data_IF_103044002754
#
_entry.id   IF_103044002754
#
_cell.length_a   1.000
_cell.length_b   1.000
_cell.length_c   1.000
_cell.angle_alpha   90.00
_cell.angle_beta   90.00
_cell.angle_gamma   90.00
#
_symmetry.space_group_name_H-M   'P 1'
#
loop_
_entity.id
_entity.type
_entity.pdbx_description
1 polymer ?
#
# COMPACT_ATOMS: atom_id res chain seq x y z
N UNK A 1 36.53 16.27 -9.79
CA UNK A 1 36.05 16.48 -8.83
C UNK A 1 36.14 17.96 -9.28
N UNK A 2 34.67 18.24 -9.30
CA UNK A 2 34.11 19.96 -9.08
C UNK A 2 33.81 20.28 -7.92
N UNK A 3 34.14 21.55 -8.04
CA UNK A 3 33.61 22.40 -6.13
C UNK A 3 32.05 22.85 -6.53
N UNK A 4 31.15 22.67 -5.33
CA UNK A 4 30.19 23.65 -5.43
C UNK A 4 29.62 24.71 -5.69
N UNK A 5 28.15 24.98 -5.92
CA UNK A 5 28.45 26.90 -6.97
C UNK A 5 27.73 27.09 -5.72
N UNK A 6 29.25 28.51 -5.37
CA UNK A 6 29.02 29.32 -4.22
C UNK A 6 30.40 29.09 -3.39
N UNK A 7 31.25 28.49 -3.92
CA UNK A 7 32.77 28.32 -3.39
C UNK A 7 33.46 28.41 -4.04
N UNK A 8 34.13 29.29 -4.66
CA UNK A 8 34.77 29.73 -5.13
C UNK A 8 35.78 30.41 -5.29
N UNK A 9 36.60 29.52 -4.14
CA UNK A 9 38.22 29.73 -3.70
C UNK A 9 39.48 28.81 -4.57
N UNK A 10 40.14 28.94 -4.79
CA UNK A 10 41.48 28.36 -5.61
C UNK A 10 40.64 26.92 -6.04
N UNK A 11 40.75 26.67 -7.27
CA UNK A 11 40.44 25.43 -8.21
C UNK A 11 41.39 23.85 -7.39
N UNK A 12 42.38 24.22 -6.77
CA UNK A 12 43.14 22.57 -6.14
C UNK A 12 42.36 22.30 -4.80
N UNK A 13 41.76 23.47 -4.08
CA UNK A 13 40.79 22.60 -3.04
C UNK A 13 39.43 22.00 -2.88
N UNK A 14 39.38 20.84 -2.80
CA UNK A 14 38.35 20.03 -2.36
C UNK A 14 38.11 20.14 -0.84
N UNK A 15 36.38 19.91 -0.62
CA UNK A 15 35.85 19.87 0.45
C UNK A 15 35.39 18.29 0.77
N UNK A 16 36.31 17.94 1.40
CA UNK A 16 36.14 16.41 2.37
C UNK A 16 34.50 16.90 3.09
N UNK A 17 33.39 16.12 2.98
CA UNK A 17 32.19 16.16 3.38
C UNK A 17 32.53 15.15 4.61
N UNK A 18 32.17 15.39 5.68
CA UNK A 18 32.11 14.77 7.08
C UNK A 18 31.08 14.25 7.01
N UNK A 19 29.57 14.50 6.93
CA UNK A 19 28.42 14.53 7.50
C UNK A 19 27.85 13.98 5.93
N UNK A 20 26.58 13.19 5.58
CA UNK A 20 25.45 13.02 4.39
C UNK A 20 25.58 14.09 4.35
N UNK A 21 25.16 14.74 3.15
CA UNK A 21 24.13 15.84 2.83
C UNK A 21 22.66 15.45 2.05
N UNK A 22 21.94 16.03 2.56
CA UNK A 22 20.65 15.21 1.50
C UNK A 22 20.72 15.22 0.15
N UNK A 23 19.65 14.64 -0.42
CA UNK A 23 20.22 14.32 -1.69
C UNK A 23 20.97 12.95 -2.35
N UNK A 24 22.28 12.97 -1.82
CA UNK A 24 22.94 11.65 -1.88
C UNK A 24 22.31 10.55 -1.56
N UNK A 25 22.76 9.74 -2.90
CA UNK A 25 22.31 8.54 -2.76
C UNK A 25 22.23 7.51 -1.68
N UNK A 26 23.51 7.54 -0.85
CA UNK A 26 23.91 7.09 0.78
C UNK A 26 23.26 7.98 1.69
N UNK A 27 22.87 9.02 1.32
CA UNK A 27 22.12 9.94 2.90
C UNK A 27 20.67 8.98 3.54
N UNK A 28 20.42 8.72 2.89
CA UNK A 28 18.94 7.85 3.62
C UNK A 28 19.15 6.43 3.99
N UNK A 29 20.63 5.67 3.94
CA UNK A 29 20.86 4.67 4.35
C UNK A 29 21.78 5.12 5.28
N UNK A 30 22.69 6.34 5.20
CA UNK A 30 23.26 6.31 6.68
C UNK A 30 22.41 7.16 7.64
N UNK A 31 21.17 7.72 7.35
CA UNK A 31 20.36 8.02 7.97
C UNK A 31 19.52 6.83 8.88
N UNK A 32 19.00 6.06 8.00
CA UNK A 32 18.38 5.39 8.69
C UNK A 32 19.48 3.66 9.95
N UNK A 33 20.62 3.81 9.17
CA UNK A 33 21.99 3.51 9.89
C UNK A 33 21.75 4.11 11.42
N UNK A 34 21.89 5.38 11.37
CA UNK A 34 22.41 6.62 12.37
C UNK A 34 20.84 6.23 13.42
N UNK A 35 19.35 6.15 12.71
CA UNK A 35 18.17 6.01 13.77
C UNK A 35 17.89 4.74 13.95
N UNK A 36 18.51 3.36 13.20
CA UNK A 36 18.65 2.16 13.75
C UNK A 36 19.11 2.12 14.95
N UNK A 37 20.36 2.38 15.14
CA UNK A 37 21.80 2.30 15.79
C UNK A 37 21.16 3.02 17.46
N UNK A 38 20.37 4.28 17.29
CA UNK A 38 19.75 5.25 18.39
C UNK A 38 18.35 4.17 18.74
N UNK A 39 17.80 3.59 18.42
CA UNK A 39 16.56 2.73 18.82
C UNK A 39 16.92 1.07 19.48
N UNK A 40 18.05 0.56 19.08
CA UNK A 40 18.44 -0.27 19.65
C UNK A 40 18.96 0.19 20.84
N UNK A 41 19.68 0.85 20.59
CA UNK A 41 20.30 1.62 22.47
C UNK A 41 19.26 1.71 23.58
N UNK A 42 18.33 2.38 22.77
CA UNK A 42 16.54 2.72 23.58
C UNK A 42 16.28 1.79 24.05
N UNK A 43 16.77 0.22 23.52
CA UNK A 43 15.81 -0.93 23.99
C UNK A 43 14.49 -0.99 23.35
N UNK A 44 14.93 -0.90 22.04
CA UNK A 44 13.76 -1.53 20.62
C UNK A 44 14.75 -2.29 19.94
N UNK A 45 13.74 -3.82 19.62
CA UNK A 45 14.38 -4.97 18.72
C UNK A 45 13.31 -4.56 17.26
N UNK A 46 14.48 -4.88 16.51
CA UNK A 46 13.58 -4.83 14.77
C UNK A 46 12.66 -6.24 14.70
N UNK A 47 11.47 -6.23 14.37
CA UNK A 47 10.82 -6.90 13.89
C UNK A 47 11.25 -7.97 12.68
N UNK A 48 10.83 -9.44 13.16
CA UNK A 48 11.77 -10.62 12.06
C UNK A 48 10.84 -10.13 10.59
N UNK A 49 9.70 -9.35 10.31
CA UNK A 49 8.59 -9.37 9.31
C UNK A 49 9.08 -8.43 8.62
N UNK A 50 9.22 -7.19 9.30
CA UNK A 50 9.45 -5.80 9.15
C UNK A 50 10.56 -5.36 9.27
N UNK A 51 11.69 -5.00 8.18
CA UNK A 51 12.59 -4.12 9.07
C UNK A 51 12.21 -2.55 9.44
N UNK A 52 11.70 -2.18 8.87
CA UNK A 52 11.09 -0.92 9.53
C UNK A 52 10.32 -0.42 10.78
N UNK A 53 9.39 -1.91 11.29
CA UNK A 53 8.70 -1.82 12.53
C UNK A 53 10.09 -2.25 13.77
N UNK A 54 9.88 -1.47 14.47
CA UNK A 54 10.15 -1.60 15.93
C UNK A 54 9.64 -1.91 16.98
N UNK A 55 9.64 -2.64 17.82
CA UNK A 55 8.90 -3.22 18.85
C UNK A 55 10.08 -2.92 20.02
N UNK A 56 9.38 -2.18 21.30
CA UNK A 56 10.05 -2.14 22.76
C UNK A 56 9.05 -3.50 23.70
N UNK A 57 9.89 -4.57 24.47
CA UNK A 57 9.06 -4.68 24.95
C UNK A 57 9.74 -4.91 26.62
N UNK A 58 8.35 -5.46 27.41
CA UNK A 58 8.43 -5.74 29.24
C UNK A 58 7.65 -6.46 29.56
N UNK A 59 8.63 -7.38 29.64
CA UNK A 59 7.93 -8.88 30.56
C UNK A 59 7.33 -9.67 29.50
N UNK A 60 8.05 -9.81 27.97
CA UNK A 60 7.92 -10.11 27.38
C UNK A 60 6.63 -9.41 26.55
N UNK A 61 5.88 -8.47 26.48
CA UNK A 61 4.60 -7.58 26.64
C UNK A 61 5.16 -6.62 25.48
N UNK A 62 4.92 -6.29 24.20
CA UNK A 62 5.28 -5.18 23.35
C UNK A 62 4.40 -3.61 24.14
N UNK A 63 5.37 -3.13 24.53
CA UNK A 63 4.91 -1.66 24.66
C UNK A 63 4.80 -0.60 24.55
N UNK A 64 5.45 -0.13 23.09
CA UNK A 64 5.10 0.41 22.18
C UNK A 64 5.80 -0.20 20.60
N UNK A 65 5.14 -0.01 20.06
CA UNK A 65 5.50 -0.17 17.79
C UNK A 65 6.04 1.18 17.70
N UNK A 66 6.86 1.12 16.69
CA UNK A 66 7.67 2.43 16.29
C UNK A 66 7.51 2.04 14.62
N UNK A 67 7.08 2.33 13.35
CA UNK A 67 7.26 1.98 12.50
C UNK A 67 7.96 3.58 12.20
N UNK A 68 8.76 3.19 11.13
CA UNK A 68 9.77 4.08 10.13
C UNK A 68 9.81 3.77 8.81
N UNK A 69 8.83 4.75 7.92
CA UNK A 69 8.79 4.82 6.61
C UNK A 69 9.68 6.04 5.92
N UNK A 70 10.88 6.40 5.39
CA UNK A 70 11.85 6.81 5.35
C UNK A 70 11.89 8.24 6.80
N UNK A 71 11.24 9.30 6.20
CA UNK A 71 11.24 10.30 6.93
C UNK A 71 10.23 10.28 8.07
N UNK A 72 8.98 9.59 8.07
CA UNK A 72 8.23 9.60 8.65
C UNK A 72 7.71 8.41 9.68
N UNK A 73 7.79 9.06 11.05
CA UNK A 73 7.63 8.09 11.75
C UNK A 73 5.90 8.14 12.64
N UNK A 74 5.91 6.40 12.61
CA UNK A 74 4.48 6.64 13.51
C UNK A 74 4.63 5.82 14.75
N UNK A 75 4.19 5.88 15.93
CA UNK A 75 4.64 5.62 16.79
C UNK A 75 3.07 5.04 17.81
N UNK A 76 3.10 3.65 18.01
CA UNK A 76 1.68 3.74 18.84
C UNK A 76 1.91 2.90 20.43
N UNK A 77 1.34 2.96 21.22
CA UNK A 77 1.15 2.30 22.43
C UNK A 77 -0.30 2.01 23.11
N UNK A 78 -0.23 0.93 23.97
CA UNK A 78 -1.39 1.48 25.18
C UNK A 78 -1.31 2.39 26.13
N UNK A 79 -0.07 2.88 26.58
CA UNK A 79 0.26 3.60 27.55
C UNK A 79 1.25 5.47 26.79
N UNK A 80 -0.23 6.09 27.02
CA UNK A 80 0.41 7.63 26.56
C UNK A 80 1.90 8.60 27.19
N UNK A 81 2.15 7.80 28.05
CA UNK A 81 3.38 8.07 28.98
C UNK A 81 4.41 7.66 28.61
N UNK A 82 4.64 6.47 27.86
CA UNK A 82 5.55 5.62 27.45
C UNK A 82 5.52 6.83 25.73
N UNK A 83 5.11 6.84 25.04
CA UNK A 83 4.77 7.97 23.91
C UNK A 83 5.60 9.07 24.12
N UNK A 84 5.32 9.42 25.25
CA UNK A 84 5.61 11.25 25.63
C UNK A 84 7.12 11.20 25.75
N UNK A 85 7.56 9.86 26.77
CA UNK A 85 9.49 9.68 27.32
C UNK A 85 9.89 9.58 25.63
N UNK A 86 9.67 8.68 24.56
CA UNK A 86 9.96 8.74 23.70
C UNK A 86 10.09 9.34 22.59
N UNK A 87 8.87 10.14 22.60
CA UNK A 87 8.88 11.70 21.77
C UNK A 87 10.10 12.57 22.47
N UNK A 88 9.97 12.77 23.54
CA UNK A 88 11.76 13.12 24.27
C UNK A 88 12.94 12.63 23.59
N UNK A 89 13.27 11.71 23.87
CA UNK A 89 14.12 11.21 23.74
C UNK A 89 15.00 11.15 21.92
N UNK A 90 13.62 11.09 21.23
CA UNK A 90 13.66 11.44 19.47
C UNK A 90 13.87 13.01 19.01
N UNK A 91 13.34 13.89 20.12
CA UNK A 91 13.57 15.36 19.49
C UNK A 91 14.90 15.70 20.39
N UNK A 92 15.59 14.93 21.14
CA UNK A 92 16.60 15.92 21.99
C UNK A 92 17.63 15.09 20.99
N UNK A 93 17.26 13.79 20.60
CA UNK A 93 18.65 13.25 18.99
C UNK A 93 18.31 13.60 17.77
N UNK A 94 17.52 14.06 17.68
CA UNK A 94 17.09 14.91 16.17
C UNK A 94 16.02 15.48 15.60
N UNK A 95 16.42 16.37 15.33
CA UNK A 95 15.50 17.55 14.91
C UNK A 95 14.51 17.34 13.67
N UNK A 96 13.42 16.98 14.60
CA UNK A 96 11.67 16.48 14.21
C UNK A 96 10.52 16.98 14.64
N UNK A 97 9.57 17.18 13.91
CA UNK A 97 8.28 17.82 14.01
C UNK A 97 7.07 17.14 14.66
N UNK A 98 6.98 16.87 15.84
CA UNK A 98 5.80 16.24 16.41
C UNK A 98 3.95 16.42 15.60
N UNK A 99 4.14 16.16 14.71
CA UNK A 99 2.26 16.03 14.38
C UNK A 99 1.51 15.51 15.07
N UNK A 100 1.45 15.59 16.89
CA UNK A 100 0.62 15.09 17.46
C UNK A 100 -0.60 13.75 16.91
N UNK A 101 -1.70 13.58 17.22
CA UNK A 101 -1.92 12.37 16.52
C UNK A 101 -2.02 12.22 15.37
N UNK A 102 -1.96 11.02 14.85
CA UNK A 102 -1.66 10.54 13.22
C UNK A 102 -3.35 10.76 12.97
N UNK A 103 -3.05 11.56 11.78
CA UNK A 103 -4.30 11.55 10.58
C UNK A 103 -3.79 11.68 9.61
N UNK A 104 -2.67 10.88 8.56
CA UNK A 104 -2.46 10.79 7.62
C UNK A 104 -0.88 9.50 7.95
N UNK A 105 -0.56 8.73 6.62
CA UNK A 105 0.37 8.32 6.87
C UNK A 105 1.05 7.74 5.68
N UNK A 106 1.96 7.82 4.36
CA UNK A 106 2.26 7.09 3.17
C UNK A 106 0.71 7.18 2.60
N UNK A 107 -0.03 8.61 2.49
CA UNK A 107 -1.09 8.88 1.66
C UNK A 107 -2.44 8.16 1.91
N UNK A 108 -2.54 7.33 3.61
CA UNK A 108 -3.61 6.84 3.90
C UNK A 108 -3.69 7.81 5.04
N UNK A 109 -5.33 8.04 4.72
CA UNK A 109 -5.91 9.13 6.43
C UNK A 109 -6.62 8.10 7.21
N UNK A 110 -6.14 8.68 8.13
CA UNK A 110 -6.41 7.42 9.81
C UNK A 110 -7.13 8.51 10.41
N UNK A 111 -8.58 7.88 10.72
CA UNK A 111 -9.60 8.73 11.28
C UNK A 111 -9.89 7.25 12.33
N UNK A 112 -9.51 8.03 13.55
CA UNK A 112 -9.33 7.52 15.01
C UNK A 112 -10.80 7.88 16.18
N UNK A 113 -12.06 7.14 16.05
CA UNK A 113 -12.88 7.06 17.27
C UNK A 113 -12.74 5.99 18.52
N UNK A 114 -12.35 6.71 19.53
CA UNK A 114 -11.74 6.01 20.25
C UNK A 114 -12.51 5.66 21.15
N UNK A 115 -13.62 6.66 21.25
CA UNK A 115 -14.93 6.00 22.00
C UNK A 115 -15.42 4.70 21.80
N UNK A 116 -15.70 4.89 20.51
CA UNK A 116 -16.53 3.65 19.89
C UNK A 116 -15.35 2.58 19.44
N UNK A 117 -13.89 3.00 19.62
CA UNK A 117 -13.12 1.62 19.55
C UNK A 117 -13.31 1.25 18.14
N UNK A 118 -12.98 2.53 17.31
CA UNK A 118 -13.20 2.67 16.04
C UNK A 118 -12.20 3.54 15.63
N UNK A 119 -11.26 2.40 14.31
CA UNK A 119 -10.46 2.68 13.25
C UNK A 119 -10.95 2.88 11.61
N UNK A 120 -10.61 3.85 10.80
CA UNK A 120 -11.02 3.76 9.37
C UNK A 120 -9.64 4.70 8.84
N UNK A 121 -9.30 3.49 7.73
CA UNK A 121 -8.46 3.77 7.11
C UNK A 121 -9.04 4.07 5.76
N UNK A 122 -8.42 4.82 4.76
CA UNK A 122 -9.03 5.62 3.60
C UNK A 122 -8.18 6.64 2.84
N UNK A 123 -7.63 5.41 1.68
CA UNK A 123 -7.18 6.70 0.65
C UNK A 123 -7.58 7.72 -0.49
N UNK A 124 -8.71 8.31 0.31
CA UNK A 124 -9.09 8.98 -0.82
C UNK A 124 -8.97 10.08 -1.38
N UNK A 125 -7.76 11.01 -1.02
CA UNK A 125 -6.79 11.81 -1.49
C UNK A 125 -6.26 11.16 -2.74
N UNK A 126 -5.27 9.75 -2.37
CA UNK A 126 -4.61 9.87 -3.05
C UNK A 126 -5.58 9.05 -4.48
N UNK A 127 -6.38 7.90 -4.39
CA UNK A 127 -7.60 7.56 -5.30
C UNK A 127 -8.08 9.15 -6.14
N UNK A 128 -8.42 9.83 -5.53
CA UNK A 128 -8.70 11.02 -6.57
C UNK A 128 -7.72 11.58 -7.71
N UNK A 129 -6.51 12.09 -6.52
CA UNK A 129 -4.93 12.00 -7.88
C UNK A 129 -5.25 11.12 -9.04
N UNK A 130 -4.89 9.52 -8.54
CA UNK A 130 -5.42 8.74 -9.51
C UNK A 130 -6.10 8.73 -10.17
N UNK A 131 -7.62 9.38 -10.06
CA UNK A 131 -8.54 9.45 -11.04
C UNK A 131 -8.18 10.42 -12.03
N UNK A 132 -7.72 11.60 -11.51
CA UNK A 132 -7.10 12.61 -12.21
C UNK A 132 -6.35 13.17 -13.22
N UNK A 133 -4.99 11.94 -12.57
CA UNK A 133 -4.56 11.76 -13.98
C UNK A 133 -4.54 11.05 -14.74
N UNK A 134 -5.30 10.46 -15.15
CA UNK A 134 -5.95 9.09 -15.87
C UNK A 134 -6.73 10.14 -16.85
N UNK A 135 -7.22 11.18 -16.11
CA UNK A 135 -8.45 12.32 -16.58
C UNK A 135 -10.08 11.31 -17.22
N UNK A 136 -9.93 10.78 -15.45
CA UNK A 136 -11.50 10.34 -15.53
C UNK A 136 -12.34 10.85 -14.53
N UNK A 137 -11.98 11.62 -13.81
CA UNK A 137 -13.05 12.43 -13.22
C UNK A 137 -14.33 12.37 -13.30
N UNK A 138 -14.22 13.06 -14.53
CA UNK A 138 -16.10 13.32 -15.02
C UNK A 138 -16.26 11.52 -15.53
N UNK A 139 -15.88 10.93 -15.68
CA UNK A 139 -16.38 9.56 -16.26
C UNK A 139 -17.76 8.76 -15.24
N UNK A 140 -18.54 8.41 -16.38
CA UNK A 140 -20.00 7.83 -15.56
C UNK A 140 -19.50 6.57 -14.50
N UNK A 141 -20.28 6.84 -13.26
CA UNK A 141 -19.96 6.38 -12.17
C UNK A 141 -20.42 4.70 -12.39
N UNK A 142 -19.86 3.85 -12.05
CA UNK A 142 -20.33 2.35 -11.75
C UNK A 142 -19.84 1.28 -10.74
N UNK A 143 -21.18 0.87 -10.38
CA UNK A 143 -20.86 -0.07 -8.85
C UNK A 143 -20.63 -0.79 -8.81
N UNK A 144 -19.74 -2.41 -10.13
CA UNK A 144 -18.86 -3.28 -9.89
C UNK A 144 -17.40 -2.88 -10.49
N UNK A 145 -16.73 -3.07 -9.60
CA UNK A 145 -15.32 -2.86 -10.35
C UNK A 145 -14.99 -3.85 -11.77
N UNK A 146 -15.49 -4.64 -12.13
CA UNK A 146 -15.42 -5.09 -13.33
C UNK A 146 -17.07 -5.32 -13.99
N UNK A 147 -17.00 -4.87 -15.27
CA UNK A 147 -18.65 -5.12 -15.20
C UNK A 147 -18.74 -6.84 -16.34
N UNK A 148 -19.87 -6.70 -16.14
CA UNK A 148 -20.52 -8.60 -16.48
C UNK A 148 -19.96 -8.99 -17.96
N UNK A 149 -19.66 -7.60 -18.21
CA UNK A 149 -19.55 -8.16 -19.79
C UNK A 149 -18.08 -8.56 -20.30
N UNK A 150 -17.25 -8.06 -19.46
CA UNK A 150 -15.74 -7.97 -19.56
C UNK A 150 -15.15 -9.47 -18.76
N UNK A 151 -15.61 -10.27 -20.31
CA UNK A 151 -14.55 -11.61 -20.25
C UNK A 151 -12.96 -11.40 -20.96
N UNK A 152 -12.01 -11.32 -19.60
CA UNK A 152 -10.75 -10.98 -20.28
C UNK A 152 -10.43 -12.11 -21.06
N UNK A 153 -9.24 -12.05 -21.35
CA UNK A 153 -8.94 -13.31 -22.41
C UNK A 153 -7.23 -12.88 -23.27
N UNK A 154 -6.23 -14.25 -23.49
CA UNK A 154 -5.22 -13.74 -24.01
C UNK A 154 -5.63 -13.45 -25.36
N UNK A 155 -6.91 -13.56 -26.18
CA UNK A 155 -7.12 -13.39 -27.68
C UNK A 155 -7.29 -12.20 -27.65
N UNK A 156 -7.56 -11.57 -26.34
CA UNK A 156 -7.94 -9.82 -26.88
C UNK A 156 -6.32 -9.22 -26.86
N UNK A 157 -5.28 -10.09 -26.50
CA UNK A 157 -4.18 -9.44 -26.49
C UNK A 157 -3.24 -9.01 -28.28
N UNK A 158 -2.76 -7.77 -28.34
CA UNK A 158 -2.22 -7.33 -29.74
C UNK A 158 -1.90 -8.74 -30.48
N UNK A 159 -2.62 -8.84 -31.94
CA UNK A 159 -1.71 -10.37 -32.55
C UNK A 159 -0.87 -9.71 -33.78
N UNK A 160 -1.08 -8.06 -33.77
CA UNK A 160 -0.67 -7.46 -34.87
C UNK A 160 0.45 -6.34 -34.46
N UNK A 161 1.39 -6.32 -35.15
CA UNK A 161 2.72 -5.17 -35.15
C UNK A 161 1.85 -3.74 -34.57
N UNK A 162 0.53 -3.20 -35.81
CA UNK A 162 -0.21 -2.09 -35.80
C UNK A 162 -0.94 -1.86 -34.36
N UNK A 163 -1.89 -3.30 -33.68
CA UNK A 163 -2.13 -3.11 -32.79
C UNK A 163 -1.09 -2.80 -31.32
N UNK A 164 -0.02 -3.39 -31.53
CA UNK A 164 1.09 -2.71 -30.23
C UNK A 164 1.49 -1.79 -30.78
N UNK A 165 1.88 -1.05 -31.68
CA UNK A 165 1.88 0.23 -31.92
C UNK A 165 0.93 1.00 -31.28
N UNK A 166 -0.52 0.55 -31.45
CA UNK A 166 -1.66 1.54 -30.64
C UNK A 166 -1.35 1.50 -29.32
N UNK A 167 -1.14 0.20 -28.71
CA UNK A 167 -0.64 0.10 -27.36
C UNK A 167 0.60 0.61 -26.48
N UNK A 168 1.29 1.04 -27.47
CA UNK A 168 2.66 1.77 -26.43
C UNK A 168 2.87 2.50 -25.84
N UNK A 169 1.87 3.78 -26.19
CA UNK A 169 1.39 4.75 -25.55
C UNK A 169 0.57 5.11 -24.93
N UNK A 170 -0.22 3.84 -24.45
CA UNK A 170 -1.14 3.48 -23.48
C UNK A 170 -0.35 3.05 -21.81
N UNK A 171 -0.63 3.95 -20.78
CA UNK A 171 0.20 3.48 -19.73
C UNK A 171 -0.74 2.41 -18.74
N UNK A 172 -0.90 1.10 -19.58
CA UNK A 172 -1.80 0.29 -18.70
C UNK A 172 -0.71 -0.08 -17.33
N UNK A 173 0.49 -0.26 -17.34
CA UNK A 173 0.68 -0.69 -16.32
C UNK A 173 1.26 0.39 -14.94
N UNK A 174 1.33 1.37 -15.27
CA UNK A 174 1.41 2.29 -14.22
C UNK A 174 0.08 2.74 -14.06
N UNK A 175 -1.34 2.83 -14.21
CA UNK A 175 -2.48 2.68 -14.02
C UNK A 175 -2.53 1.44 -13.01
N UNK A 176 -2.15 0.13 -13.47
CA UNK A 176 -2.13 -1.10 -12.65
C UNK A 176 -1.45 -1.05 -11.40
N UNK A 177 -0.30 -0.42 -11.48
CA UNK A 177 0.58 0.09 -9.97
C UNK A 177 0.23 1.19 -8.87
N UNK A 178 -0.59 2.25 -9.74
CA UNK A 178 -1.57 3.13 -8.53
C UNK A 178 -2.69 2.58 -8.11
N UNK A 179 -3.65 1.69 -8.61
CA UNK A 179 -4.47 1.10 -8.03
C UNK A 179 -3.85 -0.15 -7.35
N UNK A 180 -2.78 -0.66 -7.74
CA UNK A 180 -2.13 -1.86 -6.28
C UNK A 180 -1.73 -1.16 -5.34
N UNK A 181 -1.16 0.28 -5.05
CA UNK A 181 -0.98 0.63 -3.79
C UNK A 181 -2.33 0.73 -3.10
N UNK A 182 -3.50 1.48 -3.96
CA UNK A 182 -4.99 1.56 -3.32
C UNK A 182 -5.04 -0.14 -2.72
N UNK A 183 -5.30 -1.46 -3.36
CA UNK A 183 -5.69 -2.14 -2.91
C UNK A 183 -4.93 -2.50 -1.56
N UNK A 184 -3.67 -2.66 -1.36
CA UNK A 184 -3.10 -2.87 -0.50
C UNK A 184 -2.98 -2.27 0.77
N UNK A 185 -3.33 -0.81 0.64
CA UNK A 185 -3.33 -0.30 2.15
C UNK A 185 -4.87 -0.27 2.50
N UNK A 186 -6.13 0.16 1.92
CA UNK A 186 -7.40 0.06 1.57
C UNK A 186 -8.75 -0.32 0.72
N UNK A 187 -8.14 -0.61 -0.14
CA UNK A 187 -9.43 -1.14 -1.27
C UNK A 187 -8.92 -2.46 -1.72
N UNK A 188 -9.35 -3.41 -0.75
CA UNK A 188 -9.02 -5.08 -1.14
C UNK A 188 -9.99 -5.24 -1.78
N UNK A 189 -11.16 -4.50 -2.27
CA UNK A 189 -12.48 -4.93 -3.42
C UNK A 189 -11.87 -4.77 -4.63
N UNK A 190 -10.96 -3.86 -4.83
CA UNK A 190 -10.03 -4.52 -6.26
C UNK A 190 -9.32 -5.43 -6.77
N UNK A 191 -8.83 -5.89 -5.70
CA UNK A 191 -8.08 -7.13 -5.78
C UNK A 191 -8.39 -8.14 -7.24
N UNK A 192 -9.37 -8.47 -7.17
CA UNK A 192 -9.97 -9.68 -8.16
C UNK A 192 -10.03 -8.93 -9.41
N UNK A 193 -10.63 -7.69 -9.60
CA UNK A 193 -10.23 -7.39 -10.89
C UNK A 193 -9.02 -7.34 -11.57
N UNK A 194 -7.88 -6.52 -10.51
CA UNK A 194 -6.49 -6.10 -10.60
C UNK A 194 -6.01 -7.47 -11.19
N UNK A 195 -5.86 -9.09 -10.24
CA UNK A 195 -5.24 -9.47 -10.52
C UNK A 195 -5.78 -10.80 -11.87
N UNK A 196 -6.97 -10.19 -12.25
CA UNK A 196 -7.02 -10.77 -13.54
C UNK A 196 -6.40 -10.05 -14.46
N UNK A 197 -6.67 -8.37 -14.73
CA UNK A 197 -5.79 -7.87 -15.68
C UNK A 197 -4.26 -7.95 -15.91
N UNK A 198 -3.85 -8.50 -14.58
CA UNK A 198 -2.59 -8.43 -14.20
C UNK A 198 -1.65 -9.30 -14.94
N UNK A 199 -2.73 -10.41 -15.31
CA UNK A 199 -2.29 -11.69 -16.20
C UNK A 199 -1.78 -11.09 -17.73
N UNK A 200 -2.48 -10.14 -18.26
CA UNK A 200 -2.26 -9.49 -19.72
C UNK A 200 -1.20 -8.47 -19.35
N UNK A 201 -0.38 -8.16 -18.73
CA UNK A 201 0.30 -7.37 -18.95
C UNK A 201 1.55 -6.85 -19.55
N UNK A 202 1.86 -7.98 -19.39
CA UNK A 202 3.25 -8.31 -20.82
C UNK A 202 3.10 -7.77 -22.30
N UNK A 203 1.44 -8.12 -22.53
CA UNK A 203 0.84 -7.74 -23.78
C UNK A 203 -0.15 -7.13 -23.84
N UNK A 204 -0.66 -6.01 -23.22
CA UNK A 204 -1.98 -5.33 -22.89
C UNK A 204 -2.80 -4.85 -24.37
N UNK A 205 -4.01 -4.97 -24.58
CA UNK A 205 -4.88 -4.47 -25.10
C UNK A 205 -5.47 -3.77 -24.94
N UNK A 206 -6.74 -3.04 -26.06
CA UNK A 206 -7.05 -2.50 -25.98
C UNK A 206 -8.51 -2.65 -24.77
N UNK A 207 -9.06 -4.21 -24.85
CA UNK A 207 -10.29 -4.35 -23.87
C UNK A 207 -9.50 -4.32 -22.57
N UNK A 208 -8.38 -4.51 -21.76
CA UNK A 208 -7.77 -5.08 -20.79
C UNK A 208 -7.74 -3.31 -20.62
N UNK A 209 -7.56 -2.52 -21.01
CA UNK A 209 -7.19 -0.85 -21.11
C UNK A 209 -8.56 -0.31 -20.72
N UNK A 210 -9.59 -0.71 -21.42
CA UNK A 210 -11.15 -0.31 -20.65
C UNK A 210 -11.42 -0.73 -19.74
N UNK A 211 -11.18 -2.47 -19.41
CA UNK A 211 -11.31 -2.49 -18.06
C UNK A 211 -10.96 -1.70 -16.93
N UNK A 212 -9.75 -1.39 -17.58
CA UNK A 212 -8.90 -0.50 -16.15
C UNK A 212 -10.03 0.83 -16.06
N UNK A 213 -9.88 1.19 -17.13
CA UNK A 213 -11.00 2.50 -17.38
C UNK A 213 -12.01 2.18 -16.10
N UNK A 214 -12.50 0.91 -16.60
CA UNK A 214 -13.81 0.40 -15.85
C UNK A 214 -13.55 0.76 -14.29
N UNK A 215 -12.98 0.16 -13.63
CA UNK A 215 -12.48 0.12 -12.71
C UNK A 215 -12.05 1.66 -12.00
N UNK A 216 -11.86 2.64 -12.89
CA UNK A 216 -11.36 4.01 -12.80
C UNK A 216 -12.92 4.62 -12.44
N UNK A 217 -13.72 4.52 -13.20
CA UNK A 217 -15.28 4.65 -13.54
C UNK A 217 -15.97 4.47 -11.95
N UNK A 218 -15.66 2.97 -11.42
CA UNK A 218 -16.20 2.54 -10.14
C UNK A 218 -15.32 3.37 -8.72
N UNK A 219 -14.42 3.64 -9.03
CA UNK A 219 -13.51 4.43 -7.95
C UNK A 219 -14.33 5.37 -7.61
N UNK A 220 -14.63 6.43 -9.01
CA UNK A 220 -15.20 7.16 -8.65
C UNK A 220 -16.73 7.36 -7.95
N UNK A 221 -16.90 6.25 -7.95
CA UNK A 221 -18.38 6.22 -7.08
C UNK A 221 -18.27 5.96 -5.74
N UNK A 222 -16.97 5.47 -5.04
CA UNK A 222 -16.52 4.36 -3.95
C UNK A 222 -14.97 5.45 -3.59
N UNK A 223 -14.67 6.72 -3.87
CA UNK A 223 -13.77 7.08 -3.30
C UNK A 223 -13.47 7.25 -1.99
N UNK A 224 -14.70 7.21 -1.01
CA UNK A 224 -14.80 7.57 0.27
C UNK A 224 -14.62 5.60 1.24
N UNK A 225 -14.44 5.06 -0.07
CA UNK A 225 -14.27 3.69 0.57
C UNK A 225 -12.92 3.19 1.68
N UNK A 226 -12.88 2.50 2.38
CA UNK A 226 -11.82 2.10 3.46
C UNK A 226 -11.84 0.99 3.73
N UNK A 227 -10.99 0.81 4.99
CA UNK A 227 -11.15 -0.39 5.82
C UNK A 227 -11.56 -0.03 7.20
N UNK A 228 -12.70 -0.29 7.79
CA UNK A 228 -12.86 -0.10 9.40
C UNK A 228 -12.80 -1.22 10.19
N UNK A 229 -11.88 -0.97 11.57
CA UNK A 229 -11.78 -2.22 12.21
C UNK A 229 -11.92 -1.24 13.22
N UNK A 230 -12.93 -2.18 14.11
CA UNK A 230 -13.55 -2.25 15.65
C UNK A 230 -12.55 -2.84 16.69
N UNK A 231 -12.44 -2.40 18.05
CA UNK A 231 -12.39 -3.37 18.47
C UNK A 231 -13.47 -4.03 18.77
N UNK A 232 -12.70 -5.78 18.92
CA UNK A 232 -13.67 -6.37 19.27
C UNK A 232 -13.79 -7.02 21.00
N UNK A 233 -14.66 -7.16 22.05
CA UNK A 233 -14.71 -7.97 23.45
C UNK A 233 -13.25 -9.01 23.30
N UNK A 234 -12.85 -9.10 24.29
CA UNK A 234 -11.90 -9.76 24.35
C UNK A 234 -12.56 -11.53 24.98
N UNK A 235 -11.95 -12.31 23.88
CA UNK A 235 -12.63 -13.67 23.43
C UNK A 235 -12.99 -14.12 22.10
N UNK A 236 -13.26 -13.08 20.97
CA UNK A 236 -13.37 -13.74 19.98
C UNK A 236 -11.57 -12.94 19.08
N UNK A 237 -10.94 -13.41 18.92
CA UNK A 237 -9.63 -12.58 18.21
C UNK A 237 -10.11 -14.06 16.71
N UNK A 238 -11.23 -14.58 16.81
CA UNK A 238 -11.22 -15.00 14.99
C UNK A 238 -11.85 -13.64 13.71
N UNK A 239 -10.65 -14.25 13.05
CA UNK A 239 -10.89 -13.63 11.69
C UNK A 239 -11.97 -13.86 10.95
N UNK A 240 -13.50 -13.18 10.94
CA UNK A 240 -14.43 -13.78 10.14
C UNK A 240 -14.70 -13.26 8.81
N UNK A 241 -14.64 -14.47 7.73
CA UNK A 241 -14.35 -13.98 6.26
C UNK A 241 -15.65 -14.77 5.75
N UNK A 242 -16.68 -13.45 4.82
CA UNK A 242 -17.67 -13.96 4.33
C UNK A 242 -17.13 -14.57 2.63
N UNK A 243 -17.91 -15.57 2.44
CA UNK A 243 -17.26 -15.61 0.58
C UNK A 243 -18.73 -15.60 0.09
N UNK A 244 -18.86 -14.80 -0.27
CA UNK A 244 -20.02 -15.06 -1.68
C UNK A 244 -19.84 -16.06 -2.80
N UNK A 245 -20.15 -16.75 -2.88
CA UNK A 245 -20.13 -18.03 -4.28
C UNK A 245 -21.07 -17.90 -4.97
N UNK A 246 -20.67 -17.37 -6.66
CA UNK A 246 -21.27 -16.93 -7.72
C UNK A 246 -21.18 -18.56 -8.34
N UNK A 247 -22.68 -18.70 -8.33
CA UNK A 247 -22.34 -21.05 -9.26
C UNK A 247 -22.41 -20.16 -10.68
N UNK A 248 -21.80 -19.68 -11.19
CA UNK A 248 -21.62 -19.28 -12.72
C UNK A 248 -20.48 -19.29 -13.22
N UNK A 249 -19.44 -19.48 -12.40
CA UNK A 249 -17.95 -19.53 -13.05
C UNK A 249 -17.51 -20.79 -14.08
N UNK A 250 -18.47 -21.68 -13.61
CA UNK A 250 -17.59 -22.83 -14.16
C UNK A 250 -18.65 -24.44 -15.32
N UNK A 251 -18.71 -23.29 -16.36
CA UNK A 251 -19.20 -24.19 -17.46
C UNK A 251 -17.70 -24.53 -18.50
N UNK A 252 -17.24 -25.43 -18.17
CA UNK A 252 -16.49 -26.04 -19.33
C UNK A 252 -17.71 -27.14 -20.42
N UNK A 253 -17.60 -26.45 -21.60
CA UNK A 253 -18.56 -26.95 -22.62
C UNK A 253 -18.62 -28.97 -22.52
N UNK A 254 -19.67 -29.66 -21.74
CA UNK A 254 -19.77 -30.86 -21.99
C UNK A 254 -19.25 -31.88 -20.49
N UNK A 255 -20.31 -31.70 -19.20
CA UNK A 255 -20.53 -33.54 -19.46
C UNK A 255 -21.24 -33.14 -17.88
N UNK A 256 -22.74 -34.23 -18.44
CA UNK A 256 -24.30 -34.42 -17.97
C UNK A 256 -23.90 -34.79 -16.07
N UNK A 257 -24.81 -34.32 -15.31
CA UNK A 257 -25.48 -34.10 -14.34
C UNK A 257 -24.69 -36.11 -13.17
N UNK A 258 -23.96 -35.69 -11.84
CA UNK A 258 -24.66 -37.10 -10.90
C UNK A 258 -24.19 -35.84 -9.77
N UNK A 259 -24.97 -36.03 -8.71
CA UNK A 259 -25.32 -35.83 -7.20
C UNK A 259 -24.27 -36.66 -6.81
N UNK A 260 -23.60 -36.22 -5.43
CA UNK A 260 -22.38 -37.13 -4.90
C UNK A 260 -21.35 -36.38 -3.94
N UNK A 261 -22.00 -37.02 -2.85
CA UNK A 261 -21.18 -36.09 -1.36
C UNK A 261 -19.77 -35.65 -1.18
N UNK A 262 -19.55 -35.19 0.06
CA UNK A 262 -18.53 -34.91 0.50
C UNK A 262 -17.27 -35.45 0.53
N UNK A 263 -15.90 -34.65 0.05
CA UNK A 263 -15.00 -35.03 0.63
C UNK A 263 -13.70 -34.14 0.74
N UNK A 264 -13.02 -33.19 2.22
CA UNK A 264 -12.14 -32.72 2.40
C UNK A 264 -11.00 -32.65 1.33
N UNK A 265 -9.90 -31.91 1.50
CA UNK A 265 -8.57 -31.33 0.94
C UNK A 265 -8.28 -30.32 -0.42
N UNK A 266 -7.74 -29.09 -0.38
CA UNK A 266 -6.80 -28.79 0.22
C UNK A 266 -6.14 -27.25 0.53
N UNK A 267 -5.44 -26.69 0.37
CA UNK A 267 -4.66 -25.18 0.68
C UNK A 267 -4.62 -24.24 -0.32
N UNK A 268 -4.98 -23.21 0.00
CA UNK A 268 -3.60 -22.03 -0.12
C UNK A 268 -3.30 -21.06 0.83
N UNK A 269 -2.21 -21.34 1.22
CA UNK A 269 -1.32 -20.46 1.92
C UNK A 269 -0.77 -18.92 1.23
N UNK A 270 -0.63 -18.45 2.16
CA UNK A 270 0.18 -17.20 1.80
C UNK A 270 0.72 -16.14 3.06
N UNK A 271 1.68 -16.22 3.87
CA UNK A 271 2.13 -16.14 5.14
C UNK A 271 3.29 -14.86 4.94
N UNK A 272 2.99 -14.05 5.95
CA UNK A 272 3.80 -13.22 6.49
C UNK A 272 3.75 -11.53 5.92
#
# INVERSE_FOLDING_TARGET
MQQLEGFVEDKSKVCLLKKSLFELKQSLRQWYRRFNKFLLKAGFERSNYDSCVYMMKRNEKVILYLLLYVDDILIASSNKQEIQKLKMKLNDEFEMKDLSNAKKILSMDIMRDRSKGELFLSQQGYLRKVVEQFRMTDSKVVNTPLGHHSKLSIKQCPQSEKERKKMESTPCASRVGCIMYGIVCSRPDLSYVISVVRQFMANPGQVHWQALKWVLRYLNGSLKGGLKYKRIDRGRDDLEGYLDVDYVGFFAPGEKHAQGKEHSSDFFAWGA
#
